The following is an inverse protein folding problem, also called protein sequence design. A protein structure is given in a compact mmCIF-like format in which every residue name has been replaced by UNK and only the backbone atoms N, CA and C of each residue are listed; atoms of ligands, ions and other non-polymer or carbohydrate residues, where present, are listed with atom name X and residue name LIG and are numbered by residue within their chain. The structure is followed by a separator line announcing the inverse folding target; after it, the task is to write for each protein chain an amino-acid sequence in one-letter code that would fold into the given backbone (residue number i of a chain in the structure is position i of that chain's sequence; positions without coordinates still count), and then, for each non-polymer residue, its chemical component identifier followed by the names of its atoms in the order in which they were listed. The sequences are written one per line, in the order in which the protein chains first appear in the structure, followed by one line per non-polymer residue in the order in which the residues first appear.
data_IF_788688313384
#
_entry.id   IF_788688313384
#
_cell.length_a   1.000
_cell.length_b   1.000
_cell.length_c   1.000
_cell.angle_alpha   90.00
_cell.angle_beta   90.00
_cell.angle_gamma   90.00
#
_symmetry.space_group_name_H-M   'P 1'
#
loop_
_entity.id
_entity.type
_entity.pdbx_description
1 polymer ?
#
# COMPACT_ATOMS: atom_id res chain seq x y z
N UNK A 1 -10.57 -0.42 -3.76
CA UNK A 1 -9.82 -0.35 -4.77
C UNK A 1 -10.04 -0.82 -6.10
N UNK A 2 -10.19 -0.09 -7.00
CA UNK A 2 -10.80 0.05 -8.69
C UNK A 2 -9.66 0.42 -9.60
N UNK A 3 -9.44 -0.16 -10.85
CA UNK A 3 -9.13 0.44 -11.56
C UNK A 3 -10.05 0.58 -12.77
N UNK A 4 -9.84 1.52 -13.49
CA UNK A 4 -10.62 2.15 -14.33
C UNK A 4 -9.57 2.12 -15.47
N UNK A 5 -9.90 0.90 -16.53
CA UNK A 5 -9.33 1.31 -17.63
C UNK A 5 -9.97 1.81 -18.87
N UNK A 6 -9.42 2.29 -19.60
CA UNK A 6 -9.71 3.33 -21.27
C UNK A 6 -10.15 2.13 -22.03
N UNK A 7 -10.81 1.94 -23.26
CA UNK A 7 -10.95 0.78 -24.01
C UNK A 7 -9.98 -0.09 -24.23
N UNK A 8 -10.14 -1.46 -24.83
CA UNK A 8 -9.45 -2.56 -24.53
C UNK A 8 -7.87 -2.33 -25.90
N UNK A 9 -6.80 -2.78 -25.43
CA UNK A 9 -6.05 -3.49 -26.60
C UNK A 9 -5.96 -4.51 -27.42
N UNK A 10 -6.27 -4.29 -29.16
CA UNK A 10 -5.97 -5.49 -29.69
C UNK A 10 -4.93 -4.92 -30.11
N UNK A 11 -3.19 -5.09 -30.19
CA UNK A 11 -2.06 -4.93 -30.75
C UNK A 11 -1.99 -5.68 -32.38
N UNK A 12 -1.79 -4.67 -33.20
CA UNK A 12 -1.26 -4.95 -34.42
C UNK A 12 -0.05 -5.25 -34.82
N UNK A 13 0.86 -5.43 -33.69
CA UNK A 13 2.20 -5.78 -33.90
C UNK A 13 2.27 -6.96 -33.11
N UNK A 14 2.91 -8.04 -34.39
CA UNK A 14 3.26 -9.54 -33.81
C UNK A 14 4.05 -9.30 -32.89
N UNK A 15 4.07 -10.76 -32.05
CA UNK A 15 4.47 -11.42 -30.80
C UNK A 15 6.04 -10.85 -30.65
N UNK A 16 5.94 -9.53 -29.80
CA UNK A 16 7.13 -9.38 -28.74
C UNK A 16 7.04 -10.45 -27.73
N UNK A 17 8.56 -11.61 -27.87
CA UNK A 17 8.94 -12.03 -27.17
C UNK A 17 9.13 -11.92 -25.65
N UNK A 18 9.58 -10.15 -25.85
CA UNK A 18 9.97 -9.52 -24.38
C UNK A 18 9.81 -8.28 -24.50
N UNK A 19 9.38 -7.34 -23.40
CA UNK A 19 8.98 -5.94 -22.99
C UNK A 19 9.83 -5.64 -21.44
N UNK A 20 10.52 -4.74 -21.88
CA UNK A 20 11.60 -4.02 -20.91
C UNK A 20 11.22 -2.93 -20.38
N UNK A 21 10.34 -2.38 -18.93
CA UNK A 21 10.24 -1.39 -18.76
C UNK A 21 10.85 -0.71 -17.48
N UNK A 22 11.70 0.12 -17.28
CA UNK A 22 12.56 1.11 -16.67
C UNK A 22 11.93 1.46 -15.55
N UNK A 23 11.75 1.17 -14.33
CA UNK A 23 10.82 1.65 -13.15
C UNK A 23 11.40 2.92 -12.24
N UNK A 24 12.76 3.30 -12.22
CA UNK A 24 13.27 4.64 -11.91
C UNK A 24 13.02 4.46 -10.27
N UNK A 25 12.58 4.04 -9.52
CA UNK A 25 12.00 4.12 -8.26
C UNK A 25 13.16 4.91 -7.62
N UNK A 26 12.85 5.47 -6.46
CA UNK A 26 13.61 6.42 -5.73
C UNK A 26 13.79 6.23 -4.51
N UNK A 27 14.86 6.65 -3.60
CA UNK A 27 15.01 6.39 -2.48
C UNK A 27 13.89 7.56 -1.33
N UNK A 28 13.03 6.55 -0.25
CA UNK A 28 12.21 7.42 0.43
C UNK A 28 12.19 6.53 2.12
N UNK A 29 11.27 7.76 2.63
CA UNK A 29 10.99 7.98 4.12
C UNK A 29 9.79 7.30 4.54
N UNK A 30 10.30 6.57 5.49
CA UNK A 30 8.61 5.77 6.23
C UNK A 30 8.87 6.43 7.69
N UNK A 31 8.23 7.20 8.54
CA UNK A 31 8.09 7.98 10.43
C UNK A 31 6.75 7.08 10.67
N UNK A 32 7.30 6.74 11.71
CA UNK A 32 6.59 5.91 12.89
C UNK A 32 6.16 6.82 13.82
N UNK A 33 5.03 7.10 14.40
CA UNK A 33 5.27 7.25 15.89
C UNK A 33 3.52 6.52 16.58
N UNK A 34 3.64 6.44 18.19
CA UNK A 34 3.12 5.46 18.50
C UNK A 34 3.03 6.01 19.91
N UNK A 35 2.28 5.57 20.74
CA UNK A 35 1.81 5.69 22.62
C UNK A 35 1.17 4.25 22.48
N UNK A 36 2.00 4.08 24.01
CA UNK A 36 1.14 2.74 24.51
C UNK A 36 0.82 2.99 25.96
N UNK A 37 -0.29 3.32 26.56
CA UNK A 37 -0.88 2.82 28.16
C UNK A 37 -1.01 2.05 28.73
N UNK A 38 -0.37 1.29 29.96
CA UNK A 38 -1.08 0.22 30.90
C UNK A 38 -2.03 0.98 31.53
N UNK A 39 -3.30 0.77 31.21
CA UNK A 39 -4.64 1.23 31.38
C UNK A 39 -5.08 0.43 32.58
N UNK A 40 -4.59 -0.98 32.89
CA UNK A 40 -4.94 -1.66 34.47
C UNK A 40 -3.88 -2.42 34.25
N UNK A 41 -3.55 -3.44 35.59
CA UNK A 41 -2.74 -4.29 35.63
C UNK A 41 -2.53 -5.48 34.28
N UNK A 42 -3.65 -5.52 33.70
CA UNK A 42 -4.17 -6.51 32.87
C UNK A 42 -4.11 -6.39 31.82
N UNK A 43 -4.43 -5.12 31.14
CA UNK A 43 -4.61 -4.40 30.33
C UNK A 43 -3.80 -3.28 29.39
N UNK A 44 -3.11 -3.18 28.56
CA UNK A 44 -2.24 -2.41 27.70
C UNK A 44 -3.23 -1.81 26.18
N UNK A 45 -3.18 -0.96 26.26
CA UNK A 45 -3.53 0.22 25.08
C UNK A 45 -2.42 0.52 24.35
N UNK A 46 -2.54 0.07 22.77
CA UNK A 46 -1.66 0.63 22.05
C UNK A 46 -2.24 1.80 21.05
N UNK A 47 -1.66 2.90 20.03
CA UNK A 47 -2.21 3.52 19.47
C UNK A 47 -0.98 4.53 18.66
N UNK A 48 -1.21 4.43 17.24
CA UNK A 48 -0.15 4.79 16.64
C UNK A 48 -0.39 5.29 14.85
N UNK A 49 0.49 6.14 14.48
CA UNK A 49 0.21 6.59 12.95
C UNK A 49 1.63 6.24 12.10
N UNK A 50 1.49 5.95 11.34
CA UNK A 50 2.69 5.92 10.22
C UNK A 50 1.95 6.89 8.91
N UNK A 51 3.02 7.30 8.19
CA UNK A 51 3.22 7.73 7.02
C UNK A 51 4.55 7.31 6.75
N UNK A 52 3.96 6.54 5.64
CA UNK A 52 5.05 5.82 4.43
C UNK A 52 5.11 6.51 2.91
N UNK A 53 5.71 6.80 2.43
CA UNK A 53 6.32 7.45 1.33
C UNK A 53 6.37 6.31 0.51
N UNK A 54 5.82 6.47 -1.21
CA UNK A 54 6.24 5.48 -2.12
C UNK A 54 7.07 6.28 -2.89
N UNK A 55 8.03 4.73 -3.26
CA UNK A 55 9.17 5.32 -4.28
C UNK A 55 8.91 5.35 -5.71
N UNK A 56 7.45 4.90 -6.00
CA UNK A 56 6.99 4.54 -7.30
C UNK A 56 7.48 6.40 -8.04
N UNK A 57 7.92 6.67 -9.34
CA UNK A 57 8.04 7.85 -9.65
C UNK A 57 6.48 8.23 -10.78
N UNK A 58 5.86 8.88 -10.93
CA UNK A 58 5.17 9.27 -11.87
C UNK A 58 5.76 8.52 -13.73
N UNK A 59 6.33 9.42 -13.77
CA UNK A 59 7.00 9.47 -15.00
C UNK A 59 7.13 7.77 -15.61
N UNK A 60 7.23 7.12 -14.84
CA UNK A 60 7.80 4.95 -15.07
C UNK A 60 6.47 4.27 -14.29
N UNK A 61 5.93 4.56 -13.59
CA UNK A 61 4.43 3.85 -13.19
C UNK A 61 3.90 3.67 -13.94
N UNK A 62 3.42 2.18 -13.58
CA UNK A 62 2.23 1.22 -14.67
C UNK A 62 1.37 0.68 -13.60
N UNK A 63 0.77 -0.20 -14.42
CA UNK A 63 -0.73 -0.67 -13.60
C UNK A 63 -0.27 -2.49 -12.76
N UNK A 64 0.80 -3.05 -12.73
CA UNK A 64 1.24 -3.66 -12.28
C UNK A 64 1.55 -3.55 -10.60
N UNK A 65 2.05 -2.10 -10.63
CA UNK A 65 2.29 -1.93 -8.74
C UNK A 65 1.27 -0.46 -7.92
N UNK A 66 0.14 -0.94 -8.22
CA UNK A 66 -0.53 0.36 -7.88
C UNK A 66 -0.71 0.89 -6.54
N UNK A 67 0.45 1.34 -6.18
CA UNK A 67 0.17 1.90 -5.22
C UNK A 67 1.13 3.57 -5.26
N UNK A 68 0.60 4.07 -3.87
CA UNK A 68 0.85 5.51 -3.42
C UNK A 68 1.45 5.89 -2.45
N UNK A 69 1.64 7.10 -1.60
CA UNK A 69 1.78 7.23 -0.37
C UNK A 69 0.97 6.84 0.73
N UNK A 70 0.95 6.94 1.83
CA UNK A 70 0.17 5.77 2.69
C UNK A 70 0.08 6.46 3.86
N UNK A 71 -1.13 6.70 4.58
CA UNK A 71 -1.25 6.70 6.02
C UNK A 71 -1.97 5.41 6.54
N UNK A 72 -1.14 4.85 7.71
CA UNK A 72 -1.25 3.69 8.54
C UNK A 72 -2.35 4.28 10.01
N UNK A 73 -3.36 4.36 10.49
CA UNK A 73 -4.18 4.18 11.57
C UNK A 73 -3.68 2.73 12.30
N UNK A 74 -2.57 2.75 13.07
CA UNK A 74 -2.85 1.41 14.29
C UNK A 74 -3.44 1.75 15.62
N UNK A 75 -4.47 0.67 16.19
CA UNK A 75 -4.34 0.59 17.52
C UNK A 75 -4.45 -0.94 17.50
N UNK A 76 -4.45 -0.82 19.34
CA UNK A 76 -4.35 -2.62 19.54
C UNK A 76 -4.36 -3.10 20.93
N UNK A 77 -4.72 -3.89 21.88
CA UNK A 77 -4.87 -4.26 23.29
C UNK A 77 -4.34 -5.10 23.57
N UNK A 78 -3.34 -5.15 25.17
CA UNK A 78 -2.59 -6.65 25.09
C UNK A 78 -3.77 -6.71 26.40
N UNK A 79 -3.78 -8.20 26.84
CA UNK A 79 -4.42 -8.87 27.71
C UNK A 79 -3.17 -9.56 28.33
N UNK A 80 -3.13 -9.88 29.40
CA UNK A 80 -2.07 -10.22 30.49
C UNK A 80 -2.90 -10.96 31.28
N UNK A 81 -2.73 -12.64 31.54
CA UNK A 81 -3.00 -12.96 32.77
C UNK A 81 -1.69 -14.36 33.25
N UNK A 82 -1.57 -14.14 34.69
CA UNK A 82 -0.48 -15.16 34.88
C UNK A 82 1.07 -15.45 34.29
N UNK A 83 1.18 -16.06 33.36
CA UNK A 83 2.12 -16.30 32.26
C UNK A 83 1.70 -15.92 31.05
N UNK A 84 0.73 -15.71 30.75
CA UNK A 84 0.03 -15.48 29.29
C UNK A 84 0.48 -14.05 28.88
N UNK A 85 0.28 -13.87 27.87
CA UNK A 85 -0.30 -12.73 27.04
C UNK A 85 -0.94 -12.73 25.73
N UNK A 86 -2.10 -11.89 25.75
CA UNK A 86 -2.75 -12.18 24.30
C UNK A 86 -2.13 -10.58 23.69
N UNK A 87 -2.38 -10.04 22.30
CA UNK A 87 -2.20 -9.27 21.87
C UNK A 87 -3.52 -9.04 20.52
N UNK A 88 -4.18 -8.37 20.13
CA UNK A 88 -4.73 -7.82 19.14
C UNK A 88 -4.31 -6.50 18.92
N UNK A 89 -4.55 -6.32 17.36
CA UNK A 89 -4.13 -5.13 16.79
C UNK A 89 -5.23 -5.22 15.54
N UNK A 90 -5.41 -4.22 15.11
CA UNK A 90 -6.03 -3.55 14.09
C UNK A 90 -5.41 -2.07 13.52
N UNK A 91 -5.25 -1.98 12.16
CA UNK A 91 -4.62 -1.54 11.57
C UNK A 91 -5.37 -0.96 9.68
N UNK A 92 -5.67 0.76 9.77
CA UNK A 92 -6.54 0.53 8.88
C UNK A 92 -5.18 1.42 7.93
N UNK A 93 -5.30 1.06 6.35
CA UNK A 93 -4.10 1.64 5.31
C UNK A 93 -4.92 2.56 4.74
N UNK A 94 -4.40 3.87 4.69
CA UNK A 94 -4.94 4.62 3.20
C UNK A 94 -4.11 5.06 2.22
N UNK A 95 -4.18 4.34 1.19
CA UNK A 95 -3.17 5.00 -0.27
C UNK A 95 -3.43 6.85 -0.81
N UNK A 96 -2.78 7.36 -0.90
CA UNK A 96 -3.27 8.46 -1.52
C UNK A 96 -3.40 8.63 -2.51
N UNK A 97 -4.89 9.18 -3.72
CA UNK A 97 -4.63 9.12 -5.00
C UNK A 97 -4.00 9.01 -5.62
N UNK A 98 -3.68 8.91 -7.10
CA UNK A 98 -2.34 9.09 -8.05
C UNK A 98 -3.31 9.08 -9.46
N UNK A 99 -2.61 10.26 -10.08
CA UNK A 99 -2.93 10.11 -11.75
C UNK A 99 -1.69 8.87 -12.54
N UNK A 100 -2.14 8.37 -13.42
CA UNK A 100 -0.81 7.81 -14.59
C UNK A 100 -1.37 8.28 -15.75
N UNK A 101 -0.19 8.84 -16.36
CA UNK A 101 -0.32 9.58 -18.13
C UNK A 101 0.32 9.02 -18.55
N UNK A 102 -0.94 8.50 -20.12
CA UNK A 102 -0.60 8.37 -21.15
C UNK A 102 0.98 8.32 -21.73
N UNK A 103 1.54 7.16 -22.13
CA UNK A 103 2.55 7.47 -22.82
C UNK A 103 3.06 6.23 -23.93
N UNK A 104 4.22 6.51 -24.29
CA UNK A 104 4.54 5.89 -25.51
C UNK A 104 3.39 5.15 -26.41
N UNK A 105 3.32 6.70 -27.25
CA UNK A 105 2.16 6.45 -28.74
C UNK A 105 2.62 5.54 -29.72
N UNK A 106 1.93 4.79 -30.32
CA UNK A 106 2.26 3.95 -31.53
C UNK A 106 1.86 4.54 -32.37
N UNK A 107 2.49 4.39 -33.39
CA UNK A 107 2.08 5.26 -34.84
C UNK A 107 0.42 5.14 -35.08
N UNK A 108 -0.33 4.00 -34.94
CA UNK A 108 -1.68 4.07 -34.85
C UNK A 108 -2.23 5.29 -33.95
N UNK A 109 -1.40 5.53 -33.41
CA UNK A 109 -2.28 6.42 -31.88
C UNK A 109 -2.97 5.92 -30.78
N UNK A 110 -2.36 4.50 -30.85
CA UNK A 110 -2.55 4.13 -29.56
C UNK A 110 -1.51 4.07 -28.09
N UNK A 111 -1.84 3.89 -27.13
CA UNK A 111 -0.58 4.07 -26.21
C UNK A 111 -0.29 2.32 -25.60
N UNK A 112 0.75 2.66 -25.05
CA UNK A 112 1.34 1.49 -24.50
C UNK A 112 0.82 1.67 -22.71
N UNK A 113 0.85 2.78 -22.21
CA UNK A 113 0.50 2.83 -20.92
C UNK A 113 -0.81 4.31 -21.40
N UNK A 114 -1.90 3.68 -20.79
CA UNK A 114 -2.92 4.78 -21.14
C UNK A 114 -3.42 5.73 -19.81
N UNK A 115 -4.18 6.97 -19.98
CA UNK A 115 -4.55 7.20 -18.88
C UNK A 115 -5.68 6.25 -17.82
N UNK A 116 -4.86 6.77 -16.55
CA UNK A 116 -5.55 6.02 -15.56
C UNK A 116 -5.44 6.66 -14.03
N UNK A 117 -6.74 6.71 -12.88
CA UNK A 117 -6.85 7.02 -11.99
C UNK A 117 -6.76 6.13 -10.92
N UNK A 118 -5.77 5.93 -9.87
CA UNK A 118 -5.74 5.09 -8.75
C UNK A 118 -6.65 6.18 -7.52
N UNK A 119 -7.30 5.60 -7.14
CA UNK A 119 -8.56 6.34 -6.02
C UNK A 119 -9.12 5.36 -5.68
N UNK A 120 -9.70 5.70 -4.17
CA UNK A 120 -10.18 4.95 -3.05
C UNK A 120 -9.30 4.09 -2.68
N UNK A 121 -8.10 3.75 -2.65
CA UNK A 121 -7.14 2.74 -2.12
C UNK A 121 -7.21 2.21 -0.47
N UNK A 122 -7.83 1.56 0.06
CA UNK A 122 -7.32 1.25 0.86
C UNK A 122 -7.53 -0.12 1.66
N UNK A 123 -6.58 -0.55 2.58
CA UNK A 123 -6.68 -1.67 3.36
C UNK A 123 -7.02 -1.89 5.03
N UNK A 124 -7.75 -2.96 5.45
CA UNK A 124 -7.97 -3.16 6.14
C UNK A 124 -6.85 -4.33 6.95
N UNK A 125 -5.84 -4.04 8.10
CA UNK A 125 -5.27 -5.39 8.60
C UNK A 125 -5.32 -5.59 10.13
N UNK A 126 -5.36 -6.93 10.06
CA UNK A 126 -5.89 -7.74 11.94
C UNK A 126 -5.39 -8.76 12.21
N UNK A 127 -4.49 -8.54 13.76
CA UNK A 127 -3.60 -9.69 13.73
C UNK A 127 -4.19 -9.93 15.00
N UNK A 128 -3.15 -11.42 15.56
CA UNK A 128 -3.44 -12.02 16.89
C UNK A 128 -2.31 -12.11 17.18
N UNK A 129 -1.65 -12.23 18.26
CA UNK A 129 -0.22 -12.68 18.92
C UNK A 129 -0.47 -13.58 20.29
N UNK A 130 -0.01 -14.69 20.63
CA UNK A 130 -0.14 -15.14 21.75
C UNK A 130 1.45 -15.40 22.15
N UNK A 131 1.85 -15.24 24.01
CA UNK A 131 3.06 -15.38 24.29
C UNK A 131 2.53 -16.25 25.78
N UNK A 132 3.48 -16.81 26.29
CA UNK A 132 4.02 -17.66 27.55
C UNK A 132 5.27 -17.23 28.28
N UNK A 133 5.32 -17.04 29.59
CA UNK A 133 6.46 -17.00 30.37
C UNK A 133 6.54 -17.76 30.84
N UNK A 134 7.98 -18.42 31.06
CA UNK A 134 8.99 -19.79 31.49
C UNK A 134 9.52 -19.09 32.89
#
# INVERSE_FOLDING_TARGET
MKINYGSPLVTSAGPATQTVTPKNWSDVWRFNIGVEYAALDWLDLRAGYVFDQSPLNDDTIDYLVPANDRHLLNGGLGFHWDNWTVDLNYTYLMIMDRDIDARNQYADGSYEIYEGEIDNADAHMVGLSVGYKF
#
